data_IF_506137065849
#
_entry.id   IF_506137065849
#
_cell.length_a   1.000
_cell.length_b   1.000
_cell.length_c   1.000
_cell.angle_alpha   90.00
_cell.angle_beta   90.00
_cell.angle_gamma   90.00
#
_symmetry.space_group_name_H-M   'P 1'
#
loop_
_entity.id
_entity.type
_entity.pdbx_description
1 polymer ?
#
# COMPACT_ATOMS: atom_id res chain seq x y z
N UNK A 1 2.14 -6.54 13.13
CA UNK A 1 1.40 -5.96 12.15
C UNK A 1 1.53 -6.72 10.68
N UNK A 2 0.21 -6.87 10.15
CA UNK A 2 0.19 -7.37 8.53
C UNK A 2 -0.15 -6.38 7.42
N UNK A 3 0.35 -6.19 6.35
CA UNK A 3 -0.10 -5.48 5.86
C UNK A 3 -0.43 -5.91 4.24
N UNK A 4 -1.03 -5.26 3.38
CA UNK A 4 -1.94 -5.58 2.14
C UNK A 4 -1.70 -4.54 1.02
N UNK A 5 -1.47 -4.75 0.03
CA UNK A 5 -1.23 -3.47 -1.45
C UNK A 5 -2.60 -3.40 -1.66
N UNK A 6 -3.62 -2.96 -1.69
CA UNK A 6 -5.16 -2.65 -2.72
C UNK A 6 -5.11 -2.44 -4.05
N UNK A 7 -4.11 -1.48 -3.78
CA UNK A 7 -4.39 -1.37 -5.43
C UNK A 7 -2.74 -0.17 -5.92
N UNK A 8 -2.51 -0.18 -7.14
CA UNK A 8 -1.28 -0.04 -8.08
C UNK A 8 -1.51 0.25 -9.46
N UNK A 9 -1.65 1.76 -9.34
CA UNK A 9 -1.72 2.38 -10.39
C UNK A 9 -1.34 2.96 -11.12
N UNK A 10 -0.55 3.78 -12.38
CA UNK A 10 0.30 4.49 -12.91
C UNK A 10 1.16 5.27 -11.85
N UNK A 11 0.45 6.09 -10.84
CA UNK A 11 1.77 6.48 -10.30
C UNK A 11 1.53 6.30 -8.56
N UNK A 12 0.19 6.24 -8.45
CA UNK A 12 -0.46 5.72 -7.13
C UNK A 12 -0.38 4.58 -6.63
N UNK A 13 -0.27 4.39 -5.10
CA UNK A 13 0.21 3.15 -4.47
C UNK A 13 -0.90 3.00 -3.56
N UNK A 14 -2.30 2.11 -3.26
CA UNK A 14 -2.47 2.16 -2.03
C UNK A 14 -2.77 0.85 -0.89
N UNK A 15 -2.43 1.26 0.09
CA UNK A 15 -2.30 -0.09 0.74
C UNK A 15 -2.85 0.00 2.23
N UNK A 16 -3.23 -1.51 2.82
CA UNK A 16 -3.90 -1.03 4.14
C UNK A 16 -2.98 -1.89 4.99
N UNK A 17 -2.94 -1.62 6.55
CA UNK A 17 -1.82 -2.04 7.49
C UNK A 17 -2.84 -2.90 8.99
N UNK A 18 -3.06 -3.52 9.03
CA UNK A 18 -3.41 -3.99 10.69
C UNK A 18 -2.45 -4.09 11.75
N UNK A 19 -2.67 -3.63 12.90
CA UNK A 19 -2.18 -4.08 14.44
C UNK A 19 -2.90 -4.69 15.12
N UNK A 20 -2.90 -5.25 15.79
CA UNK A 20 -3.39 -6.63 16.26
C UNK A 20 -2.33 -6.91 17.49
N UNK A 21 -3.49 -6.93 18.85
CA UNK A 21 -2.88 -7.52 20.66
C UNK A 21 -2.53 -8.43 19.92
N UNK A 22 -1.31 -9.19 20.40
CA UNK A 22 -0.57 -10.83 19.98
C UNK A 22 -1.12 -11.64 21.03
N UNK A 23 -1.95 -11.35 22.25
CA UNK A 23 -2.31 -12.09 23.26
C UNK A 23 -3.66 -12.47 23.13
N UNK A 24 -4.24 -11.45 22.70
CA UNK A 24 -5.36 -11.45 22.42
C UNK A 24 -6.11 -12.17 21.06
N UNK A 25 -5.47 -11.88 20.04
CA UNK A 25 -5.67 -10.99 18.85
C UNK A 25 -6.55 -10.36 17.98
N UNK A 26 -7.36 -9.34 19.14
CA UNK A 26 -8.18 -8.03 18.92
C UNK A 26 -7.13 -7.34 18.06
N UNK A 27 -8.10 -6.80 17.11
CA UNK A 27 -7.75 -5.49 16.12
C UNK A 27 -7.32 -4.38 17.10
N UNK A 28 -6.54 -3.75 16.91
CA UNK A 28 -6.12 -2.50 17.69
C UNK A 28 -6.59 -1.00 16.79
N UNK A 29 -5.78 -1.22 15.66
CA UNK A 29 -6.00 -0.26 14.63
C UNK A 29 -5.82 -0.76 13.02
N UNK A 30 -6.46 -0.14 12.36
CA UNK A 30 -6.45 -0.19 10.49
C UNK A 30 -5.93 1.16 10.29
N UNK A 31 -4.75 0.89 9.53
CA UNK A 31 -4.31 2.54 8.74
C UNK A 31 -4.68 2.01 7.57
N UNK A 32 -4.75 2.87 6.42
CA UNK A 32 -4.70 3.48 4.77
C UNK A 32 -3.87 4.23 4.47
N UNK A 33 -3.08 3.83 3.97
CA UNK A 33 -2.19 4.54 3.04
C UNK A 33 -2.22 5.02 1.40
N UNK A 34 -2.22 6.06 1.34
CA UNK A 34 -2.42 5.88 -0.82
C UNK A 34 -1.16 7.28 -1.11
N UNK A 35 -0.46 6.58 -1.66
CA UNK A 35 1.37 6.98 -2.02
C UNK A 35 1.34 7.55 -3.20
N UNK A 36 1.68 8.79 -3.20
CA UNK A 36 2.08 9.49 -4.82
C UNK A 36 3.76 9.04 -5.07
N UNK A 37 3.92 8.41 -6.60
CA UNK A 37 5.64 8.23 -6.82
C UNK A 37 5.66 9.59 -6.87
N UNK A 38 6.55 10.66 -6.95
CA UNK A 38 7.36 11.80 -6.94
C UNK A 38 8.71 11.24 -7.70
N UNK A 39 9.40 12.52 -8.56
CA UNK A 39 10.46 12.89 -8.41
C UNK A 39 10.83 13.93 -7.84
N UNK A 40 11.69 13.50 -7.35
CA UNK A 40 12.49 14.50 -5.98
C UNK A 40 13.34 15.80 -6.88
N UNK A 41 14.06 15.40 -7.72
CA UNK A 41 14.55 16.88 -8.36
C UNK A 41 13.50 17.49 -9.38
N UNK A 42 12.78 16.87 -10.10
CA UNK A 42 11.90 17.99 -10.78
C UNK A 42 10.21 17.91 -10.14
N UNK A 43 10.36 17.12 -8.83
CA UNK A 43 9.05 18.09 -7.73
C UNK A 43 7.89 17.54 -8.32
N UNK A 44 8.01 16.59 -9.79
CA UNK A 44 6.51 16.16 -10.11
C UNK A 44 6.17 14.48 -9.81
N UNK A 45 5.04 13.96 -9.95
CA UNK A 45 4.69 13.21 -9.78
C UNK A 45 4.63 12.07 -11.22
N UNK A 46 5.15 11.25 -11.05
CA UNK A 46 6.11 10.05 -12.44
C UNK A 46 5.17 8.47 -11.84
N UNK A 47 5.00 8.11 -13.25
CA UNK A 47 4.80 6.80 -12.97
C UNK A 47 5.65 5.42 -12.15
N UNK A 48 5.49 5.19 -11.39
CA UNK A 48 5.94 3.89 -10.36
C UNK A 48 6.69 3.12 -11.48
N UNK A 49 8.46 2.92 -11.39
CA UNK A 49 9.43 2.35 -11.88
C UNK A 49 8.72 1.33 -12.33
N UNK A 50 9.32 0.55 -13.32
CA UNK A 50 8.83 -1.23 -13.65
C UNK A 50 9.14 -2.23 -12.19
N UNK A 51 11.00 -1.68 -12.18
CA UNK A 51 11.30 -2.36 -11.00
C UNK A 51 10.55 -2.27 -9.51
N UNK A 52 9.82 -1.32 -9.21
CA UNK A 52 9.19 -1.35 -7.74
C UNK A 52 7.98 -1.74 -8.23
N UNK A 53 7.34 -2.10 -9.39
CA UNK A 53 6.31 -2.54 -9.58
C UNK A 53 5.87 -4.00 -9.82
N UNK A 54 7.09 -4.39 -9.44
CA UNK A 54 7.29 -6.06 -9.95
C UNK A 54 7.43 -6.96 -8.49
N UNK A 55 8.06 -5.65 -7.23
CA UNK A 55 8.25 -5.92 -6.64
C UNK A 55 6.92 -5.97 -5.26
N UNK A 56 5.91 -5.55 -5.80
CA UNK A 56 4.58 -4.93 -5.27
C UNK A 56 3.40 -5.96 -5.87
N UNK A 57 3.43 -6.11 -7.20
CA UNK A 57 2.30 -6.83 -8.01
C UNK A 57 1.74 -8.46 -7.28
N UNK A 58 3.01 -9.44 -6.47
CA UNK A 58 2.00 -10.19 -5.61
C UNK A 58 1.61 -10.51 -4.30
N UNK A 59 1.45 -9.29 -3.89
CA UNK A 59 0.73 -8.73 -2.64
C UNK A 59 -0.32 -7.69 -2.82
N UNK A 60 -1.11 -7.71 -4.02
CA UNK A 60 -1.96 -6.78 -4.31
C UNK A 60 -3.48 -7.66 -3.99
N UNK A 61 -3.86 -6.99 -3.05
CA UNK A 61 -4.88 -7.72 -2.57
C UNK A 61 -6.34 -6.91 -2.63
N UNK A 62 -6.97 -6.68 -3.91
CA UNK A 62 -8.15 -5.39 -4.10
C UNK A 62 -9.09 -5.91 -3.11
N UNK A 63 -9.57 -7.33 -2.49
CA UNK A 63 -10.73 -7.66 -1.66
C UNK A 63 -10.83 -7.78 -0.55
N UNK A 64 -9.86 -6.96 -0.29
CA UNK A 64 -9.37 -6.24 1.30
C UNK A 64 -9.31 -5.01 1.43
N UNK A 65 -9.63 -4.41 0.35
CA UNK A 65 -10.55 -3.06 0.58
C UNK A 65 -11.86 -2.56 1.92
N UNK A 66 -11.53 -1.98 2.35
CA UNK A 66 -13.07 -0.91 3.12
C UNK A 66 -14.01 -0.53 2.37
N UNK A 67 -15.34 -1.23 2.11
CA UNK A 67 -16.05 -0.91 1.55
C UNK A 67 -16.88 0.46 1.85
#
# INVERSE_FOLDING_TARGET
SFQASLELKEKVGRSIAWCFDTDTGEPLVASEAVDLCLNLTQRRAIAIPAESRSDADPDCHPELAPH
#
